data_IF_877113966339
#
_entry.id   IF_877113966339
#
_cell.length_a   1.000
_cell.length_b   1.000
_cell.length_c   1.000
_cell.angle_alpha   90.00
_cell.angle_beta   90.00
_cell.angle_gamma   90.00
#
_symmetry.space_group_name_H-M   'P 1'
#
loop_
_entity.id
_entity.type
_entity.pdbx_description
1 polymer ?
#
# COMPACT_ATOMS: atom_id res chain seq x y z
N UNK A 1 30.85 6.68 3.12
CA UNK A 1 30.90 7.34 4.29
C UNK A 1 29.93 8.62 3.79
N UNK A 2 28.34 8.50 3.92
CA UNK A 2 27.96 9.47 3.68
C UNK A 2 28.28 11.31 4.39
N UNK A 3 29.24 12.03 4.13
CA UNK A 3 28.57 13.13 4.79
C UNK A 3 27.49 14.07 4.30
N UNK A 4 26.61 14.11 5.48
CA UNK A 4 25.32 14.70 5.80
C UNK A 4 25.99 15.91 6.23
N UNK A 5 25.92 16.80 5.53
CA UNK A 5 26.07 18.77 5.75
C UNK A 5 24.92 18.46 5.89
N UNK A 6 24.16 19.13 7.19
CA UNK A 6 23.64 19.67 7.99
C UNK A 6 22.39 20.59 6.97
N UNK A 7 20.93 20.19 6.53
CA UNK A 7 20.78 20.66 5.56
C UNK A 7 19.85 21.83 6.38
N UNK A 8 20.14 23.35 5.44
CA UNK A 8 18.92 24.31 6.01
C UNK A 8 17.93 24.02 5.33
N UNK A 9 16.93 24.17 5.90
CA UNK A 9 15.36 24.11 5.64
C UNK A 9 15.46 25.00 4.46
N UNK A 10 15.03 25.35 3.30
CA UNK A 10 14.58 25.91 2.02
C UNK A 10 13.32 26.59 2.47
N UNK A 11 13.47 28.68 2.43
CA UNK A 11 12.10 28.85 2.55
C UNK A 11 10.62 28.55 2.26
N UNK A 12 10.94 28.06 1.28
CA UNK A 12 10.09 27.64 0.58
C UNK A 12 8.89 26.40 0.88
N UNK A 13 7.61 26.81 1.19
CA UNK A 13 6.38 25.87 1.86
C UNK A 13 5.97 25.05 0.64
N UNK A 14 6.74 23.95 0.78
CA UNK A 14 6.10 22.90 -0.44
C UNK A 14 5.03 22.34 0.03
N UNK A 15 3.91 21.25 -0.79
CA UNK A 15 3.08 20.99 -0.97
C UNK A 15 2.47 20.14 0.80
N UNK A 16 1.44 20.29 0.83
CA UNK A 16 0.82 19.26 1.86
C UNK A 16 0.56 18.26 1.56
N UNK A 17 1.01 16.82 1.82
CA UNK A 17 0.14 15.48 1.53
C UNK A 17 -0.85 15.44 2.59
N UNK A 18 -1.88 13.84 1.87
CA UNK A 18 -2.58 13.27 3.06
C UNK A 18 -2.39 11.77 2.64
N UNK A 19 -1.95 11.04 3.13
CA UNK A 19 -2.51 9.83 2.96
C UNK A 19 -3.73 8.51 3.44
N UNK A 20 -4.27 7.79 2.91
CA UNK A 20 -4.78 7.11 3.76
C UNK A 20 -4.08 5.65 3.30
N UNK A 21 -3.64 4.91 4.22
CA UNK A 21 -2.84 3.79 4.08
C UNK A 21 -3.69 2.50 5.12
N UNK A 22 -4.74 1.79 4.22
CA UNK A 22 -5.50 0.84 4.56
C UNK A 22 -3.93 -0.51 4.16
N UNK A 23 -4.38 -1.56 5.06
CA UNK A 23 -3.57 -2.29 5.12
C UNK A 23 -4.33 -3.41 5.82
N UNK A 24 -3.81 -4.78 5.12
CA UNK A 24 -4.22 -5.88 6.13
C UNK A 24 -3.24 -7.07 6.23
N UNK A 25 -3.10 -7.67 7.27
CA UNK A 25 -2.56 -8.75 8.11
C UNK A 25 -3.28 -9.67 8.85
N UNK A 26 -2.63 -10.94 8.88
CA UNK A 26 -3.40 -12.15 9.95
C UNK A 26 -3.55 -12.51 8.66
N UNK A 27 -4.24 -13.83 9.14
CA UNK A 27 -4.14 -15.36 8.33
C UNK A 27 -3.26 -16.40 8.53
N UNK A 28 -2.42 -16.12 9.87
CA UNK A 28 -1.40 -16.57 10.39
C UNK A 28 -1.80 -17.52 11.71
N UNK A 29 -0.89 -19.02 11.88
CA UNK A 29 -1.49 -19.59 12.42
C UNK A 29 -1.70 -19.65 13.91
N UNK A 30 -1.01 -17.92 14.51
CA UNK A 30 -1.24 -17.50 15.89
C UNK A 30 -2.33 -16.26 16.08
N UNK A 31 -2.80 -15.99 14.42
CA UNK A 31 -3.40 -14.85 14.35
C UNK A 31 -4.53 -15.31 13.09
N UNK A 32 -5.55 -16.04 13.81
CA UNK A 32 -6.10 -16.53 12.18
C UNK A 32 -7.38 -15.56 11.73
N UNK A 33 -7.93 -14.87 12.42
CA UNK A 33 -8.72 -13.33 12.06
C UNK A 33 -7.76 -12.74 10.81
N UNK A 34 -8.17 -11.98 9.69
CA UNK A 34 -8.13 -11.29 8.86
C UNK A 34 -8.27 -9.76 9.70
N UNK A 35 -7.31 -9.17 9.86
CA UNK A 35 -7.09 -7.76 10.60
C UNK A 35 -7.05 -6.40 8.96
N UNK A 36 -7.66 -5.61 9.44
CA UNK A 36 -7.76 -4.27 8.81
C UNK A 36 -7.11 -3.29 9.47
N UNK A 37 -6.29 -2.57 9.03
CA UNK A 37 -5.53 -1.75 9.41
C UNK A 37 -5.84 -0.41 8.46
N UNK A 38 -5.75 0.86 9.26
CA UNK A 38 -6.30 2.31 9.02
C UNK A 38 -5.17 3.67 9.58
N UNK A 39 -4.11 4.05 8.26
CA UNK A 39 -3.72 4.81 9.30
C UNK A 39 -4.06 5.80 8.43
N UNK A 40 -3.96 7.23 8.90
CA UNK A 40 -4.45 8.27 8.49
C UNK A 40 -3.09 9.06 8.64
N UNK A 41 -2.14 9.52 7.13
CA UNK A 41 -0.94 10.13 7.45
C UNK A 41 -1.37 11.43 6.79
N UNK A 42 -0.85 12.33 7.86
CA UNK A 42 -0.67 14.20 6.86
C UNK A 42 1.25 14.81 7.25
N UNK A 43 1.85 15.28 6.09
CA UNK A 43 2.75 16.09 6.22
C UNK A 43 2.74 16.70 5.11
N UNK A 44 3.96 18.53 5.21
CA UNK A 44 4.42 18.62 4.25
C UNK A 44 5.93 18.75 3.77
N UNK A 45 5.69 18.34 2.53
CA UNK A 45 7.06 17.91 2.07
C UNK A 45 7.81 19.16 1.75
N UNK A 46 9.06 19.54 1.82
CA UNK A 46 9.81 20.60 2.08
C UNK A 46 11.23 20.35 1.22
N UNK A 47 11.80 20.82 -0.01
CA UNK A 47 12.81 20.57 -0.32
C UNK A 47 13.42 21.44 0.28
N UNK A 48 14.64 19.95 0.54
CA UNK A 48 16.15 20.41 0.89
C UNK A 48 17.12 21.18 0.55
N UNK A 49 17.87 21.61 1.00
CA UNK A 49 19.57 21.76 0.10
C UNK A 49 20.18 20.22 0.09
N UNK A 50 20.19 20.17 -1.10
CA UNK A 50 20.85 18.25 -1.44
C UNK A 50 22.37 18.41 -0.98
N UNK A 51 22.35 17.05 -1.08
CA UNK A 51 23.37 16.27 -0.24
C UNK A 51 24.50 15.77 -0.95
N UNK A 52 25.81 15.72 -0.85
CA UNK A 52 27.09 15.27 -1.41
C UNK A 52 26.74 13.51 -0.96
N UNK A 53 27.24 12.74 -1.93
CA UNK A 53 27.27 11.63 -2.13
C UNK A 53 28.81 11.60 -1.40
N UNK A 54 29.64 11.11 -0.71
CA UNK A 54 30.73 10.79 -0.92
C UNK A 54 31.17 9.20 -0.74
N UNK A 55 32.07 8.27 -1.60
CA UNK A 55 32.79 7.22 -1.72
C UNK A 55 32.84 6.82 -0.04
N UNK A 56 32.75 5.58 0.79
CA UNK A 56 33.15 5.30 1.96
C UNK A 56 34.98 5.14 1.44
N UNK A 57 35.96 5.39 2.25
CA UNK A 57 37.36 4.71 2.28
C UNK A 57 36.96 3.17 2.63
N UNK A 58 37.40 2.53 1.51
CA UNK A 58 37.30 1.20 1.52
C UNK A 58 37.63 0.78 2.60
N UNK A 59 36.51 -0.33 3.62
CA UNK A 59 37.12 -0.82 4.57
C UNK A 59 36.76 -2.47 4.52
N UNK A 60 37.47 -2.82 3.55
CA UNK A 60 37.40 -4.52 3.91
C UNK A 60 36.45 -5.51 3.58
N UNK A 61 35.37 -4.81 2.82
CA UNK A 61 34.45 -5.26 1.57
C UNK A 61 35.14 -6.80 0.98
N UNK A 62 34.27 -7.75 1.24
CA UNK A 62 34.09 -8.91 -0.06
C UNK A 62 34.26 -8.14 -1.54
N UNK A 63 34.39 -8.91 -2.57
CA UNK A 63 34.63 -8.19 -3.65
C UNK A 63 33.40 -7.90 -4.41
N UNK A 64 32.29 -8.55 -3.98
CA UNK A 64 31.25 -8.07 -4.04
C UNK A 64 30.65 -7.13 -3.89
N UNK A 65 31.12 -6.78 -2.48
CA UNK A 65 31.00 -5.87 -2.01
C UNK A 65 31.28 -4.76 -2.57
N UNK A 66 32.81 -4.53 -3.07
CA UNK A 66 33.41 -3.90 -3.72
C UNK A 66 33.05 -3.42 -4.52
N UNK A 67 32.59 -4.75 -6.02
CA UNK A 67 32.28 -4.20 -6.79
C UNK A 67 31.00 -3.37 -6.83
N UNK A 68 29.82 -3.35 -6.17
CA UNK A 68 28.68 -2.71 -6.17
C UNK A 68 28.79 -1.23 -5.29
N UNK A 69 30.26 -1.32 -4.22
CA UNK A 69 30.60 -0.08 -3.92
C UNK A 69 30.94 1.05 -4.83
N UNK A 70 31.77 0.32 -6.16
CA UNK A 70 32.51 1.47 -6.79
C UNK A 70 31.23 1.59 -7.95
N UNK A 71 30.38 1.06 -8.28
CA UNK A 71 28.95 0.93 -9.16
C UNK A 71 28.34 2.22 -8.45
N UNK A 72 27.60 2.00 -7.44
CA UNK A 72 27.16 3.17 -6.59
C UNK A 72 27.51 4.16 -6.34
N UNK A 73 28.84 3.89 -6.54
CA UNK A 73 29.84 5.18 -6.09
C UNK A 73 29.82 5.72 -7.57
N UNK A 74 30.14 5.28 -8.57
CA UNK A 74 30.50 5.79 -9.96
C UNK A 74 29.24 6.82 -10.34
N UNK A 75 28.13 5.64 -9.42
CA UNK A 75 26.49 6.88 -9.91
C UNK A 75 26.17 8.64 -9.63
N UNK A 76 26.44 8.04 -7.52
CA UNK A 76 26.38 9.65 -6.75
C UNK A 76 27.63 10.37 -6.36
N UNK A 77 28.70 9.48 -6.55
CA UNK A 77 29.62 10.09 -6.23
C UNK A 77 29.82 11.86 -7.22
N UNK A 78 30.09 13.05 -6.33
CA UNK A 78 30.27 14.37 -6.68
C UNK A 78 28.95 14.75 -7.07
N UNK A 79 27.42 13.94 -6.88
CA UNK A 79 26.31 14.89 -7.55
C UNK A 79 25.12 14.89 -6.23
N UNK A 80 25.06 16.17 -6.65
CA UNK A 80 23.60 16.65 -5.53
C UNK A 80 22.87 15.63 -5.43
N UNK A 81 22.37 15.33 -4.21
CA UNK A 81 20.63 14.36 -4.36
C UNK A 81 20.01 15.52 -4.16
N UNK A 82 18.79 15.53 -4.91
CA UNK A 82 17.61 16.12 -4.58
C UNK A 82 17.27 15.36 -3.18
N UNK A 83 16.65 16.41 -2.42
CA UNK A 83 16.49 15.28 -1.12
C UNK A 83 15.00 16.41 -0.60
N UNK A 84 14.72 16.02 -0.11
CA UNK A 84 12.54 16.37 0.77
C UNK A 84 12.80 15.55 1.90
N UNK A 85 12.12 16.78 2.60
CA UNK A 85 11.85 16.22 4.46
C UNK A 85 10.55 16.30 4.41
N UNK A 86 9.89 15.73 5.54
CA UNK A 86 8.70 16.06 5.87
C UNK A 86 8.44 16.55 7.19
N UNK A 87 7.91 17.71 6.96
CA UNK A 87 7.51 18.24 8.08
C UNK A 87 6.05 18.44 9.15
N UNK A 88 5.85 18.83 10.18
CA UNK A 88 4.37 18.55 10.64
C UNK A 88 3.88 17.63 10.56
N UNK A 89 4.52 16.19 9.99
CA UNK A 89 3.58 14.85 10.09
C UNK A 89 3.22 14.28 11.66
N UNK A 90 2.06 14.22 10.94
CA UNK A 90 1.38 13.79 12.30
C UNK A 90 0.37 12.27 11.32
N UNK A 91 0.46 11.22 12.49
CA UNK A 91 0.01 10.27 12.21
C UNK A 91 -1.13 9.90 12.87
N UNK A 92 -2.19 9.20 12.36
CA UNK A 92 -2.98 8.60 13.25
C UNK A 92 -3.65 7.15 12.93
N UNK A 93 -3.26 6.26 13.93
CA UNK A 93 -3.47 5.11 13.81
C UNK A 93 -5.01 4.42 13.92
N UNK A 94 -5.46 3.39 13.56
CA UNK A 94 -6.71 3.50 13.94
C UNK A 94 -6.60 1.91 14.76
N UNK A 95 -7.40 1.77 15.87
CA UNK A 95 -7.19 0.15 16.19
C UNK A 95 -7.41 -0.45 14.90
N UNK A 96 -6.63 -1.73 14.63
CA UNK A 96 -6.91 -2.97 14.15
C UNK A 96 -8.74 -3.53 14.26
N UNK A 97 -9.04 -3.51 13.33
CA UNK A 97 -10.70 -4.16 13.03
C UNK A 97 -10.08 -5.22 12.51
N UNK A 98 -11.46 -6.76 12.76
CA UNK A 98 -11.49 -7.83 12.07
C UNK A 98 -12.21 -7.49 10.85
N UNK A 99 -11.60 -7.73 9.64
CA UNK A 99 -12.21 -8.02 8.69
C UNK A 99 -13.08 -8.84 8.11
N UNK A 100 -14.33 -8.80 8.61
CA UNK A 100 -15.61 -9.69 8.72
C UNK A 100 -15.93 -9.74 7.15
N UNK A 101 -15.55 -10.96 6.37
CA UNK A 101 -16.65 -10.83 5.25
C UNK A 101 -17.84 -11.21 5.27
N UNK A 102 -18.70 -9.90 4.97
CA UNK A 102 -20.13 -10.14 4.75
C UNK A 102 -20.15 -11.68 3.75
N UNK A 103 -20.19 -12.73 4.55
CA UNK A 103 -21.03 -13.91 4.04
C UNK A 103 -22.55 -13.29 3.72
N UNK A 104 -22.98 -12.65 2.19
CA UNK A 104 -24.14 -12.80 2.06
C UNK A 104 -24.46 -14.36 2.16
N UNK A 105 -25.38 -14.55 3.38
CA UNK A 105 -25.97 -15.94 3.70
C UNK A 105 -26.04 -16.15 2.24
N UNK A 106 -25.81 -17.35 1.64
CA UNK A 106 -26.16 -18.13 0.66
C UNK A 106 -27.83 -17.87 0.58
N UNK A 107 -28.37 -17.29 -0.71
CA UNK A 107 -30.11 -17.23 -1.52
C UNK A 107 -29.68 -18.75 -1.04
N UNK A 108 -31.03 -18.85 -0.63
CA UNK A 108 -31.43 -20.39 -0.59
C UNK A 108 -31.22 -21.42 -1.94
N UNK A 109 -30.96 -22.95 -1.92
CA UNK A 109 -31.05 -23.55 -2.77
C UNK A 109 -32.14 -23.14 -3.79
N UNK A 110 -32.45 -22.78 -4.66
CA UNK A 110 -32.90 -22.93 -5.63
C UNK A 110 -34.13 -24.08 -5.67
N UNK A 111 -35.36 -23.81 -5.30
CA UNK A 111 -36.62 -25.22 -5.34
C UNK A 111 -36.71 -25.47 -6.15
N UNK A 112 -36.10 -26.48 -6.38
CA UNK A 112 -36.80 -27.80 -7.79
C UNK A 112 -38.04 -27.73 -7.91
N UNK A 113 -38.43 -26.84 -9.01
CA UNK A 113 -39.92 -26.92 -9.25
C UNK A 113 -40.38 -27.82 -9.51
N UNK A 114 -41.43 -28.50 -8.26
CA UNK A 114 -42.70 -29.14 -7.85
C UNK A 114 -43.34 -29.52 -8.97
N UNK A 115 -43.47 -30.46 -10.36
CA UNK A 115 -44.62 -30.62 -11.37
C UNK A 115 -45.38 -30.82 -11.09
N UNK A 116 -46.21 -29.64 -11.57
CA UNK A 116 -47.92 -29.73 -10.76
C UNK A 116 -48.61 -30.79 -11.91
N UNK A 117 -49.06 -31.81 -11.76
CA UNK A 117 -50.00 -32.85 -12.61
C UNK A 117 -50.75 -31.47 -13.60
N UNK A 118 -50.81 -32.16 -15.04
CA UNK A 118 -51.32 -31.40 -15.50
C UNK A 118 -52.89 -31.26 -15.27
N UNK A 119 -54.08 -30.23 -15.47
CA UNK A 119 -55.17 -30.22 -14.93
C UNK A 119 -55.59 -30.14 -16.62
N UNK A 120 -56.24 -31.11 -17.15
CA UNK A 120 -57.30 -31.02 -18.20
C UNK A 120 -57.46 -29.63 -18.76
N UNK A 121 -57.14 -28.99 -19.76
CA UNK A 121 -58.01 -27.76 -20.42
C UNK A 121 -58.67 -28.17 -21.86
N UNK A 122 -59.78 -28.03 -21.94
CA UNK A 122 -60.66 -28.29 -22.97
C UNK A 122 -60.75 -27.11 -24.17
N UNK A 123 -60.10 -28.15 -25.39
CA UNK A 123 -59.97 -27.60 -26.82
C UNK A 123 -61.41 -27.00 -27.17
N UNK A 124 -61.87 -25.35 -27.15
CA UNK A 124 -62.99 -24.90 -28.23
C UNK A 124 -62.08 -24.55 -29.39
N UNK A 125 -63.11 -25.64 -30.41
CA UNK A 125 -62.72 -25.52 -31.96
C UNK A 125 -63.15 -24.12 -32.49
N UNK A 126 -63.09 -23.37 -33.08
CA UNK A 126 -63.46 -22.18 -34.28
C UNK A 126 -62.87 -22.70 -35.76
N UNK A 127 -64.24 -23.11 -36.63
CA UNK A 127 -64.03 -23.29 -37.73
C UNK A 127 -64.00 -22.27 -38.83
N UNK A 128 -63.76 -22.63 -40.03
CA UNK A 128 -63.55 -22.35 -41.60
C UNK A 128 -63.39 -20.68 -41.67
#
# INVERSE_FOLDING_TARGET
QVVLRKARPSALKGPKISFQLPSFSGRTKHKPDLLKYDLDLSATIQPCTGYEVSLPASRGSSKAGSALAAQVGSILSGKMLASLSFKNMSMHVKRPEVFAKNEKKGSAPIGVPKRRRAGSAKISSVQT
#
